data_IF_847459793221
#
_entry.id   IF_847459793221
#
_cell.length_a   1.000
_cell.length_b   1.000
_cell.length_c   1.000
_cell.angle_alpha   90.00
_cell.angle_beta   90.00
_cell.angle_gamma   90.00
#
_symmetry.space_group_name_H-M   'P 1'
#
loop_
_entity.id
_entity.type
_entity.pdbx_description
1 polymer ?
#
# COMPACT_ATOMS: atom_id res chain seq x y z
N UNK A 1 11.72 -5.09 -10.71
CA UNK A 1 11.36 -4.01 -9.89
C UNK A 1 11.07 -4.59 -8.47
N UNK A 2 11.36 -4.18 -7.37
CA UNK A 2 11.20 -4.11 -5.60
C UNK A 2 9.64 -3.69 -5.52
N UNK A 3 8.75 -4.74 -4.93
CA UNK A 3 7.44 -4.34 -4.61
C UNK A 3 7.47 -3.48 -2.83
N UNK A 4 7.28 -2.03 -3.30
CA UNK A 4 7.60 -1.09 -1.36
C UNK A 4 7.24 -1.87 -0.25
N UNK A 5 6.09 -2.55 -0.33
CA UNK A 5 5.36 -2.94 1.03
C UNK A 5 6.08 -4.26 1.26
N UNK A 6 6.70 -5.07 0.68
CA UNK A 6 7.10 -6.47 0.57
C UNK A 6 8.46 -6.56 1.13
N UNK A 7 9.09 -5.15 0.89
CA UNK A 7 10.61 -5.06 1.08
C UNK A 7 10.40 -4.13 2.46
N UNK A 8 9.76 -2.95 2.76
CA UNK A 8 8.96 -3.05 4.14
C UNK A 8 8.62 -4.05 5.50
N UNK A 9 7.90 -4.64 4.78
CA UNK A 9 7.79 -6.15 5.21
C UNK A 9 8.92 -6.64 5.63
N UNK A 10 10.25 -7.31 4.89
CA UNK A 10 11.34 -8.15 5.07
C UNK A 10 11.87 -7.20 6.12
N UNK A 11 12.45 -6.08 6.21
CA UNK A 11 12.76 -5.35 6.59
C UNK A 11 12.25 -5.67 8.56
N UNK A 12 10.85 -5.41 8.49
CA UNK A 12 10.00 -5.84 9.72
C UNK A 12 10.41 -7.05 9.96
N UNK A 13 10.14 -7.93 9.13
CA UNK A 13 10.73 -9.32 9.58
C UNK A 13 12.31 -9.65 10.18
N UNK A 14 12.69 -8.38 10.02
CA UNK A 14 14.31 -9.07 9.87
C UNK A 14 14.63 -10.38 8.82
N UNK A 15 13.54 -10.47 7.75
CA UNK A 15 14.11 -11.57 6.66
C UNK A 15 13.49 -11.69 5.59
N UNK A 16 14.46 -11.84 4.30
CA UNK A 16 13.27 -11.45 3.37
C UNK A 16 12.42 -12.71 3.67
N UNK A 17 11.28 -12.07 2.59
CA UNK A 17 9.85 -12.97 2.47
C UNK A 17 10.05 -14.26 1.66
N UNK A 18 9.40 -15.17 1.87
CA UNK A 18 9.60 -16.48 0.75
C UNK A 18 8.90 -16.26 -0.47
N UNK A 19 8.84 -17.51 -1.13
CA UNK A 19 7.63 -17.39 -2.55
C UNK A 19 6.21 -17.45 -1.81
N UNK A 20 6.26 -18.09 -1.13
CA UNK A 20 4.99 -18.30 -0.54
C UNK A 20 4.07 -17.33 -0.14
N UNK A 21 5.09 -16.68 0.84
CA UNK A 21 4.56 -15.80 1.72
C UNK A 21 3.85 -13.89 0.74
N UNK A 22 2.76 -13.81 1.43
CA UNK A 22 2.11 -12.26 0.66
C UNK A 22 2.20 -11.44 2.00
N UNK A 23 2.70 -10.26 1.68
CA UNK A 23 2.25 -8.87 1.84
C UNK A 23 0.74 -8.49 1.82
N UNK A 24 0.20 -8.76 2.75
CA UNK A 24 -1.28 -8.53 2.89
C UNK A 24 -1.71 -6.93 3.34
N UNK A 25 -2.32 -6.05 2.33
CA UNK A 25 -2.86 -4.46 3.10
C UNK A 25 -3.86 -5.36 3.68
N UNK A 26 -4.28 -5.43 5.01
CA UNK A 26 -4.77 -5.83 5.40
C UNK A 26 -6.29 -4.71 5.94
N UNK A 27 -5.66 -3.57 6.25
CA UNK A 27 -6.44 -2.24 6.61
C UNK A 27 -6.75 -1.87 5.42
N UNK A 28 -5.63 -0.85 4.80
CA UNK A 28 -5.88 0.11 3.89
C UNK A 28 -6.39 -0.26 2.61
N UNK A 29 -5.81 -1.39 2.28
CA UNK A 29 -5.94 -1.89 0.79
C UNK A 29 -4.96 -1.10 -0.57
N UNK A 30 -4.28 0.07 -0.23
CA UNK A 30 -3.63 1.24 -0.75
C UNK A 30 -2.29 0.39 -1.37
N UNK A 31 -1.92 0.27 -2.90
CA UNK A 31 -0.74 0.06 -3.50
C UNK A 31 0.60 0.64 -2.51
N UNK A 32 0.67 1.82 -2.30
CA UNK A 32 1.51 2.65 -1.82
C UNK A 32 2.09 2.75 -0.55
N UNK A 33 1.00 2.28 0.18
CA UNK A 33 1.02 2.21 1.53
C UNK A 33 2.33 1.23 2.12
N UNK A 34 3.21 1.37 2.90
CA UNK A 34 4.27 0.72 3.55
C UNK A 34 4.57 0.41 5.05
N UNK A 35 3.22 0.69 5.59
CA UNK A 35 3.43 0.49 7.04
C UNK A 35 3.08 -0.49 7.39
N UNK A 36 4.47 -1.52 7.33
CA UNK A 36 4.48 -2.44 8.31
C UNK A 36 4.73 -3.00 9.68
N UNK A 37 5.59 -2.11 10.41
CA UNK A 37 5.70 -1.88 11.68
C UNK A 37 4.36 -1.38 12.64
N UNK A 38 4.67 -2.37 13.47
CA UNK A 38 3.60 -1.72 14.70
C UNK A 38 4.03 -0.90 15.70
N UNK A 39 5.22 -0.74 15.43
CA UNK A 39 5.96 0.36 17.04
C UNK A 39 5.78 2.02 16.86
N UNK A 40 6.00 1.78 15.61
CA UNK A 40 5.72 3.08 15.26
C UNK A 40 4.34 4.16 15.68
N UNK A 41 3.23 3.70 15.17
CA UNK A 41 1.72 3.92 14.95
C UNK A 41 0.74 3.18 15.36
N UNK A 42 0.43 2.24 15.97
CA UNK A 42 -0.07 1.38 16.15
C UNK A 42 -0.58 0.31 15.12
N UNK A 43 -1.68 -0.37 15.11
CA UNK A 43 -1.55 -1.86 14.31
C UNK A 43 -1.41 -1.84 12.95
N UNK A 44 -0.41 -2.27 12.51
CA UNK A 44 0.08 -2.43 10.52
C UNK A 44 -1.15 -2.54 9.73
N UNK A 45 -0.27 -2.06 8.44
CA UNK A 45 -1.58 -2.03 7.37
C UNK A 45 -0.76 -2.91 6.47
N UNK A 46 0.97 -3.33 6.66
CA UNK A 46 0.95 -4.05 5.41
C UNK A 46 1.60 -5.52 6.55
N UNK A 47 0.59 -6.75 6.45
CA UNK A 47 1.00 -7.97 7.32
C UNK A 47 1.65 -9.00 6.79
N UNK A 48 2.10 -10.52 7.18
CA UNK A 48 2.29 -11.51 6.40
C UNK A 48 0.95 -12.27 6.46
N UNK A 49 1.31 -12.94 5.53
CA UNK A 49 0.27 -14.02 5.22
C UNK A 49 0.24 -14.74 3.97
N UNK A 50 -0.80 -15.64 3.61
CA UNK A 50 -0.54 -16.79 2.29
C UNK A 50 -1.76 -15.92 1.26
N UNK A 51 -1.37 -16.67 0.10
CA UNK A 51 -1.95 -16.32 -1.03
C UNK A 51 -3.83 -16.94 -0.80
N UNK A 52 -4.20 -17.89 0.31
CA UNK A 52 -5.51 -18.19 0.43
C UNK A 52 -5.78 -17.37 1.26
N UNK A 53 -5.29 -16.42 1.98
CA UNK A 53 -5.56 -15.37 2.60
C UNK A 53 -5.85 -13.85 2.11
N UNK A 54 -4.71 -14.35 1.37
CA UNK A 54 -5.31 -13.09 0.21
C UNK A 54 -6.31 -13.03 -0.56
N UNK A 55 -6.82 -13.84 -0.97
CA UNK A 55 -7.63 -14.47 -1.51
C UNK A 55 -8.95 -14.27 -0.91
N UNK A 56 -9.27 -14.89 0.62
CA UNK A 56 -10.08 -15.01 1.25
C UNK A 56 -10.87 -13.46 1.71
N UNK A 57 -9.37 -12.49 1.92
CA UNK A 57 -9.32 -11.17 1.98
C UNK A 57 -10.16 -10.59 0.95
N UNK A 58 -10.00 -10.80 0.09
CA UNK A 58 -10.50 -10.31 -1.50
C UNK A 58 -11.92 -10.31 -1.59
N UNK A 59 -12.30 -11.82 -1.01
CA UNK A 59 -13.40 -11.80 -1.29
C UNK A 59 -14.40 -11.24 -0.30
N UNK A 60 -14.14 -11.43 0.80
CA UNK A 60 -14.85 -10.62 2.05
C UNK A 60 -15.09 -9.09 1.43
N UNK A 61 -14.28 -8.29 0.47
CA UNK A 61 -13.83 -6.90 0.65
C UNK A 61 -14.76 -7.15 -0.47
N UNK A 62 -15.55 -8.04 -1.26
CA UNK A 62 -16.27 -7.72 -2.69
C UNK A 62 -15.43 -7.63 -3.47
N UNK A 63 -14.13 -7.72 -3.59
CA UNK A 63 -13.10 -7.63 -4.47
C UNK A 63 -12.52 -9.12 -5.60
N UNK A 64 -13.34 -9.96 -4.98
CA UNK A 64 -13.09 -11.05 -5.96
C UNK A 64 -13.73 -11.16 -7.48
N UNK A 65 -13.10 -11.77 -8.13
CA UNK A 65 -13.18 -11.80 -9.51
C UNK A 65 -13.01 -10.39 -10.58
N UNK A 66 -11.51 -9.64 -10.31
CA UNK A 66 -11.19 -8.40 -10.69
C UNK A 66 -12.46 -7.33 -10.23
N UNK A 67 -13.27 -7.40 -9.62
CA UNK A 67 -14.29 -5.97 -8.84
C UNK A 67 -12.83 -5.48 -8.37
N UNK A 68 -13.04 -3.93 -8.69
CA UNK A 68 -12.57 -2.97 -8.04
C UNK A 68 -12.92 -2.90 -6.38
N UNK A 69 -12.34 -1.79 -5.87
CA UNK A 69 -12.89 -1.54 -4.59
C UNK A 69 -14.16 -0.56 -4.55
N UNK A 70 -15.04 -1.58 -3.86
CA UNK A 70 -16.01 -1.03 -3.51
C UNK A 70 -16.18 0.43 -2.77
N UNK A 71 -14.86 0.34 -1.76
CA UNK A 71 -15.11 1.81 -1.40
C UNK A 71 -14.07 2.77 -1.26
N UNK A 72 -14.76 4.19 -1.68
CA UNK A 72 -14.80 5.07 -2.21
C UNK A 72 -13.40 5.99 -1.47
N UNK A 73 -13.08 5.18 -0.12
CA UNK A 73 -12.31 6.35 0.72
C UNK A 73 -10.89 6.38 0.51
N UNK A 74 -10.12 6.12 -1.24
CA UNK A 74 -9.17 6.82 -1.39
C UNK A 74 -8.79 7.03 -2.63
N UNK A 75 -10.03 8.10 -3.32
CA UNK A 75 -10.25 8.94 -3.81
C UNK A 75 -9.37 8.45 -5.13
N UNK A 76 -9.38 9.17 -6.67
CA UNK A 76 -9.80 8.85 -7.79
C UNK A 76 -10.05 6.90 -8.04
N UNK A 77 -10.64 7.22 -9.72
CA UNK A 77 -10.15 5.68 -10.18
C UNK A 77 -8.68 5.60 -10.55
N UNK A 78 -8.56 4.13 -11.41
CA UNK A 78 -7.12 3.50 -11.43
C UNK A 78 -6.63 4.79 -12.07
N UNK A 79 -6.72 5.91 -12.62
CA UNK A 79 -5.48 6.42 -13.56
C UNK A 79 -5.20 7.96 -12.40
N UNK A 80 -5.97 8.26 -11.51
CA UNK A 80 -5.42 9.06 -10.65
C UNK A 80 -4.42 8.12 -9.23
N UNK A 81 -5.28 7.03 -9.51
CA UNK A 81 -4.06 5.83 -7.82
C UNK A 81 -2.71 5.68 -8.79
N UNK A 82 -2.33 5.76 -10.50
CA UNK A 82 -1.36 5.83 -11.30
C UNK A 82 -0.59 6.95 -11.35
N UNK A 83 -1.22 8.32 -11.31
CA UNK A 83 -0.50 9.70 -11.08
C UNK A 83 0.23 9.91 -9.71
N UNK A 84 -0.36 9.22 -9.17
CA UNK A 84 -0.06 9.65 -7.82
C UNK A 84 1.13 8.38 -7.44
N UNK A 85 1.06 7.33 -7.62
CA UNK A 85 2.37 6.69 -7.21
C UNK A 85 3.28 6.82 -8.42
N UNK A 86 3.28 7.79 -9.78
CA UNK A 86 4.11 8.26 -10.14
C UNK A 86 4.46 9.42 -9.80
N UNK A 87 3.97 10.36 -9.02
CA UNK A 87 3.94 11.76 -8.43
C UNK A 87 4.75 11.68 -7.02
N UNK A 88 4.41 9.92 -6.58
CA UNK A 88 5.85 9.78 -5.15
C UNK A 88 6.88 9.19 -5.69
N UNK A 89 6.86 8.41 -6.70
CA UNK A 89 8.31 8.20 -7.62
C UNK A 89 9.17 9.40 -7.62
N UNK A 90 8.44 10.17 -8.11
CA UNK A 90 9.83 11.21 -8.71
C UNK A 90 10.21 11.89 -7.10
N UNK A 91 9.33 11.81 -6.22
CA UNK A 91 9.35 13.17 -5.07
C UNK A 91 10.79 12.17 -4.45
N UNK A 92 10.44 10.82 -4.20
CA UNK A 92 11.66 10.63 -3.50
C UNK A 92 12.73 9.63 -4.74
N UNK A 93 13.09 10.33 -5.81
CA UNK A 93 14.01 9.58 -6.72
C UNK A 93 15.67 10.61 -7.04
N UNK A 94 15.46 11.52 -5.92
CA UNK A 94 17.02 12.47 -5.08
C UNK A 94 17.22 11.66 -4.05
N UNK A 95 16.30 11.08 -3.16
CA UNK A 95 16.59 10.83 -1.29
C UNK A 95 15.19 11.15 -1.05
N UNK A 96 14.80 10.99 0.17
CA UNK A 96 13.78 11.21 1.11
C UNK A 96 13.43 12.86 1.03
N UNK A 97 12.70 13.06 0.46
CA UNK A 97 12.52 14.82 0.85
C UNK A 97 10.83 15.09 0.76
N UNK A 98 10.73 14.84 2.49
CA UNK A 98 9.23 15.25 3.14
C UNK A 98 8.18 16.04 2.41
N UNK A 99 8.50 17.25 2.37
CA UNK A 99 7.66 18.25 1.46
C UNK A 99 7.50 17.91 -0.06
N UNK A 100 8.46 17.39 -0.62
CA UNK A 100 8.19 16.49 -1.86
C UNK A 100 7.20 15.52 -1.66
N UNK A 101 7.03 14.78 -0.71
CA UNK A 101 6.77 13.58 -0.58
C UNK A 101 4.81 13.69 -0.49
N UNK A 102 5.15 14.57 0.70
CA UNK A 102 3.59 15.28 1.34
C UNK A 102 2.79 15.80 0.22
N UNK A 103 3.21 16.81 -0.51
CA UNK A 103 2.79 16.76 -1.94
C UNK A 103 2.40 16.39 -2.77
N UNK A 104 3.03 14.93 -3.12
CA UNK A 104 2.67 13.73 -3.97
C UNK A 104 2.02 13.04 -3.09
N UNK A 105 1.59 12.90 -1.85
CA UNK A 105 0.73 11.98 -1.14
C UNK A 105 -0.77 13.43 -0.90
N UNK A 106 -0.94 14.46 -0.99
CA UNK A 106 -1.54 15.43 -1.10
C UNK A 106 -2.23 16.35 -2.21
N UNK A 107 -1.59 15.93 -3.09
CA UNK A 107 -1.90 15.96 -4.61
C UNK A 107 -3.37 14.94 -5.08
N UNK A 108 -4.62 15.45 -4.55
CA UNK A 108 -5.89 14.34 -4.70
C UNK A 108 -6.79 15.80 -4.60
N UNK A 109 -7.62 16.00 -5.08
CA UNK A 109 -9.28 17.11 -5.09
C UNK A 109 -9.98 16.23 -3.97
N UNK A 110 -9.69 15.03 -3.79
CA UNK A 110 -10.35 14.49 -2.64
C UNK A 110 -9.99 13.89 -1.24
N UNK A 111 -10.68 14.20 -0.40
CA UNK A 111 -10.05 13.78 0.92
C UNK A 111 -8.69 12.04 0.85
N UNK A 112 -7.92 12.34 0.66
CA UNK A 112 -7.21 11.26 1.10
C UNK A 112 -6.46 11.01 2.89
N UNK A 113 -7.28 9.95 3.63
CA UNK A 113 -6.97 10.21 5.22
C UNK A 113 -4.95 10.05 5.21
N UNK A 114 -4.06 10.06 4.40
CA UNK A 114 -2.96 9.95 4.96
C UNK A 114 -2.52 11.24 5.85
#
# INVERSE_FOLDING_TARGET
MVRPHRYALAIELGRPLTEDEVALHEVCDNPICVRASSEALGRPHVVLGTQAQNLAGMGAKGRGGGRGQTWRWYGPDRAARVARSRALREAVRGGWDDAKVQAALLHSDVPTLF
#
